data_IF_378376305533
#
_entry.id   IF_378376305533
#
_cell.length_a   1.000
_cell.length_b   1.000
_cell.length_c   1.000
_cell.angle_alpha   90.00
_cell.angle_beta   90.00
_cell.angle_gamma   90.00
#
_symmetry.space_group_name_H-M   'P 1'
#
loop_
_entity.id
_entity.type
_entity.pdbx_description
1 polymer ?
#
# COMPACT_ATOMS: atom_id res chain seq x y z
N UNK A 1 -14.72 52.72 59.18
CA UNK A 1 -16.10 51.71 58.79
C UNK A 1 -15.83 50.63 57.52
N UNK A 2 -15.84 49.42 58.86
CA UNK A 2 -16.79 48.48 59.07
C UNK A 2 -17.17 47.36 57.53
N UNK A 3 -16.73 46.25 57.48
CA UNK A 3 -16.51 45.19 58.38
C UNK A 3 -16.27 43.57 57.20
N UNK A 4 -15.09 42.91 57.69
CA UNK A 4 -15.29 41.84 59.09
C UNK A 4 -16.81 40.83 58.00
N UNK A 5 -16.37 39.40 57.92
CA UNK A 5 -16.86 37.83 57.75
C UNK A 5 -16.56 37.24 56.39
N UNK A 6 -16.80 36.07 56.40
CA UNK A 6 -16.20 34.80 57.87
C UNK A 6 -15.67 33.74 57.11
N UNK A 7 -14.67 33.02 57.46
CA UNK A 7 -14.29 31.92 57.81
C UNK A 7 -15.95 30.59 56.97
N UNK A 8 -15.57 29.70 55.92
CA UNK A 8 -16.31 28.13 56.48
C UNK A 8 -15.21 27.29 55.38
N UNK A 9 -14.39 26.98 56.28
CA UNK A 9 -13.95 25.59 55.90
C UNK A 9 -15.22 24.85 55.30
N UNK A 10 -14.99 24.16 53.77
CA UNK A 10 -16.00 23.14 53.37
C UNK A 10 -15.64 21.72 53.29
N UNK A 11 -15.67 20.51 54.09
CA UNK A 11 -15.46 19.20 53.81
C UNK A 11 -15.15 18.66 52.31
N UNK A 12 -14.37 17.80 52.42
CA UNK A 12 -14.07 16.53 51.75
C UNK A 12 -14.92 15.86 51.90
N UNK A 13 -16.15 15.12 50.97
CA UNK A 13 -16.78 13.88 51.29
C UNK A 13 -15.98 12.87 50.31
N UNK A 14 -14.89 12.04 51.30
CA UNK A 14 -14.48 11.17 51.15
C UNK A 14 -15.54 9.82 50.74
N UNK A 15 -16.13 9.78 49.64
CA UNK A 15 -17.18 8.87 49.30
C UNK A 15 -16.71 7.82 48.43
N UNK A 16 -16.57 6.90 48.69
CA UNK A 16 -16.15 5.52 48.10
C UNK A 16 -18.12 5.23 47.52
N UNK A 17 -17.58 4.63 46.42
CA UNK A 17 -19.04 4.77 45.36
C UNK A 17 -19.43 3.28 45.40
N UNK A 18 -20.72 3.14 46.46
CA UNK A 18 -21.08 2.23 47.04
C UNK A 18 -21.70 1.00 46.06
N UNK A 19 -22.00 -0.10 45.32
CA UNK A 19 -22.22 -1.03 43.93
C UNK A 19 -23.92 -1.21 43.77
N UNK A 20 -24.49 -0.22 43.56
CA UNK A 20 -25.93 -0.78 43.25
C UNK A 20 -25.86 -0.95 42.54
N UNK A 21 -25.47 -1.99 40.70
CA UNK A 21 -25.95 -2.22 40.28
C UNK A 21 -25.70 -4.00 39.54
N UNK A 22 -25.57 -4.86 40.99
CA UNK A 22 -24.72 -6.22 40.58
C UNK A 22 -26.15 -6.88 40.76
N UNK A 23 -27.55 -6.32 40.64
CA UNK A 23 -28.81 -6.85 40.45
C UNK A 23 -29.36 -7.69 39.43
N UNK A 24 -29.12 -6.83 38.09
CA UNK A 24 -29.32 -7.42 36.80
C UNK A 24 -28.53 -8.26 36.14
N UNK A 25 -27.07 -8.26 36.37
CA UNK A 25 -25.89 -8.99 35.78
C UNK A 25 -25.92 -10.93 35.93
N UNK A 26 -27.06 -11.26 36.72
CA UNK A 26 -26.98 -12.75 37.13
C UNK A 26 -28.10 -13.22 36.56
N UNK A 27 -29.08 -13.10 34.88
CA UNK A 27 -29.26 -13.44 33.89
C UNK A 27 -28.83 -13.82 32.74
N UNK A 28 -27.47 -12.96 32.85
CA UNK A 28 -26.64 -12.86 31.25
C UNK A 28 -25.79 -14.36 31.38
N UNK A 29 -25.67 -14.58 32.57
CA UNK A 29 -24.67 -15.92 32.58
C UNK A 29 -25.59 -17.24 32.77
N UNK A 30 -25.22 -18.01 32.25
CA UNK A 30 -25.86 -19.61 32.08
C UNK A 30 -26.20 -19.65 33.30
N UNK A 31 -27.17 -20.69 34.14
CA UNK A 31 -27.47 -21.28 35.26
C UNK A 31 -26.46 -22.23 35.08
N UNK A 32 -25.08 -22.44 35.05
CA UNK A 32 -23.94 -23.05 35.05
C UNK A 32 -23.76 -23.37 36.42
N UNK A 33 -24.55 -24.91 37.19
CA UNK A 33 -24.29 -25.96 38.28
C UNK A 33 -22.63 -25.76 37.96
N UNK A 34 -21.93 -25.81 39.33
CA UNK A 34 -20.48 -25.91 39.41
C UNK A 34 -19.91 -27.35 39.38
N UNK A 35 -19.81 -27.85 38.56
CA UNK A 35 -19.37 -28.85 37.93
C UNK A 35 -17.94 -28.26 37.45
N UNK A 36 -17.15 -28.63 37.76
CA UNK A 36 -15.31 -28.92 37.40
C UNK A 36 -15.35 -29.06 35.74
N UNK A 37 -16.54 -29.02 34.69
CA UNK A 37 -16.34 -29.90 33.03
C UNK A 37 -16.28 -28.45 32.61
N UNK A 38 -17.45 -27.52 32.88
CA UNK A 38 -17.34 -26.73 31.32
C UNK A 38 -16.63 -25.05 32.12
N UNK A 39 -15.47 -24.90 31.21
CA UNK A 39 -15.31 -23.88 31.25
C UNK A 39 -15.89 -22.03 31.60
N UNK A 40 -15.85 -21.13 32.58
CA UNK A 40 -16.22 -20.16 32.81
C UNK A 40 -16.14 -19.17 31.54
N UNK A 41 -17.25 -18.43 31.31
CA UNK A 41 -17.27 -16.93 30.31
C UNK A 41 -16.39 -15.72 31.10
N UNK A 42 -15.53 -15.39 30.67
CA UNK A 42 -15.26 -14.06 30.77
C UNK A 42 -15.90 -13.12 29.63
N UNK A 43 -16.83 -12.29 30.17
CA UNK A 43 -17.20 -11.44 29.40
C UNK A 43 -17.27 -9.67 29.60
N UNK A 44 -17.34 -9.04 28.00
CA UNK A 44 -16.85 -7.75 28.31
C UNK A 44 -18.54 -6.98 28.35
N UNK A 45 -18.28 -6.28 29.59
CA UNK A 45 -19.96 -5.49 29.69
C UNK A 45 -19.83 -4.42 28.77
N UNK A 46 -21.46 -4.24 28.29
CA UNK A 46 -21.24 -2.97 27.26
C UNK A 46 -22.02 -1.97 28.01
N UNK A 47 -20.74 -0.90 27.36
CA UNK A 47 -21.21 0.23 28.09
C UNK A 47 -19.84 1.28 28.44
N UNK A 48 -18.59 0.27 29.59
CA UNK A 48 -17.69 0.87 29.77
C UNK A 48 -16.61 -0.14 30.04
N UNK A 49 -16.43 -1.14 29.06
CA UNK A 49 -15.27 -1.89 28.75
C UNK A 49 -15.10 -3.02 30.09
N UNK A 50 -15.50 -2.48 30.71
CA UNK A 50 -15.19 -3.56 32.27
C UNK A 50 -14.88 -5.01 31.61
N UNK A 51 -14.20 -6.03 32.43
CA UNK A 51 -15.13 -7.52 32.19
C UNK A 51 -15.44 -7.83 33.52
N UNK A 52 -16.35 -9.00 33.08
CA UNK A 52 -17.26 -9.49 34.22
C UNK A 52 -17.32 -11.28 34.17
N UNK A 53 -16.89 -11.31 35.46
CA UNK A 53 -16.25 -12.83 35.36
C UNK A 53 -17.11 -13.47 36.52
N UNK A 54 -17.90 -14.73 36.26
CA UNK A 54 -18.81 -15.55 37.25
C UNK A 54 -17.96 -16.47 37.87
N UNK A 55 -17.95 -16.41 38.93
CA UNK A 55 -17.60 -17.38 40.33
C UNK A 55 -18.48 -17.69 41.40
N UNK A 56 -18.24 -19.48 41.39
CA UNK A 56 -19.06 -20.39 42.30
C UNK A 56 -17.85 -20.32 43.58
N UNK A 57 -18.47 -19.29 44.49
CA UNK A 57 -17.83 -19.19 46.19
C UNK A 57 -19.02 -20.23 46.82
N UNK A 58 -18.59 -20.64 48.13
CA UNK A 58 -18.96 -21.18 48.72
C UNK A 58 -19.34 -19.87 49.82
N UNK A 59 -20.74 -20.16 50.22
CA UNK A 59 -21.69 -19.34 50.82
C UNK A 59 -21.17 -19.50 52.42
N UNK A 60 -20.55 -18.05 52.65
CA UNK A 60 -20.48 -17.90 54.34
C UNK A 60 -21.64 -17.75 54.97
N UNK A 61 -22.18 -18.43 56.02
CA UNK A 61 -23.21 -18.63 56.79
C UNK A 61 -24.19 -17.41 56.59
N UNK A 62 -25.12 -17.74 55.67
CA UNK A 62 -26.30 -16.58 55.92
C UNK A 62 -27.57 -17.63 56.73
N UNK A 63 -27.52 -17.67 58.74
CA UNK A 63 -27.91 -18.33 59.44
C UNK A 63 -29.81 -18.87 58.99
N UNK A 64 -30.16 -20.27 58.38
CA UNK A 64 -31.23 -19.92 57.92
C UNK A 64 -30.68 -22.47 57.83
N UNK A 65 -32.16 -22.68 58.71
CA UNK A 65 -32.51 -24.12 58.78
C UNK A 65 -31.91 -24.85 58.08
N UNK A 66 -31.40 -26.18 58.19
CA UNK A 66 -30.97 -27.28 57.37
C UNK A 66 -31.02 -27.73 56.15
N UNK A 67 -29.92 -27.69 55.65
CA UNK A 67 -29.81 -28.89 54.32
C UNK A 67 -29.81 -28.49 53.20
N UNK A 68 -29.09 -27.36 52.31
CA UNK A 68 -28.34 -27.75 50.85
C UNK A 68 -27.32 -26.54 51.28
N UNK A 69 -26.16 -27.33 50.43
CA UNK A 69 -24.81 -26.48 50.53
C UNK A 69 -24.93 -26.12 48.69
N UNK A 70 -25.48 -25.12 48.78
CA UNK A 70 -25.17 -24.29 47.31
C UNK A 70 -24.78 -23.53 47.42
N UNK A 71 -23.43 -23.83 46.48
CA UNK A 71 -22.55 -22.51 45.79
C UNK A 71 -23.54 -21.22 44.93
N UNK A 72 -23.07 -20.00 45.66
CA UNK A 72 -23.64 -19.30 45.45
C UNK A 72 -22.60 -18.51 44.56
N UNK A 73 -23.30 -18.20 42.78
CA UNK A 73 -22.28 -17.55 42.23
C UNK A 73 -22.71 -15.77 41.94
N UNK A 74 -21.31 -15.74 42.25
CA UNK A 74 -20.87 -14.00 42.63
C UNK A 74 -20.70 -13.22 41.05
N UNK A 75 -20.38 -12.63 40.99
CA UNK A 75 -20.35 -11.54 39.43
C UNK A 75 -19.00 -10.33 40.07
N UNK A 76 -17.85 -11.01 39.63
CA UNK A 76 -17.12 -9.69 39.71
C UNK A 76 -17.00 -8.73 38.00
N UNK A 77 -16.68 -7.60 38.60
CA UNK A 77 -16.78 -6.66 37.52
C UNK A 77 -15.41 -6.10 37.83
N UNK A 78 -14.67 -5.66 36.96
CA UNK A 78 -13.12 -5.64 36.99
C UNK A 78 -12.91 -4.74 35.37
N UNK A 79 -11.98 -3.58 35.39
CA UNK A 79 -11.46 -3.13 34.53
C UNK A 79 -10.10 -4.21 33.66
N UNK A 80 -10.06 -4.52 31.97
CA UNK A 80 -8.91 -4.67 31.63
C UNK A 80 -7.42 -4.81 32.26
N UNK A 81 -7.41 -3.01 32.88
CA UNK A 81 -6.00 -2.82 33.03
C UNK A 81 -5.72 -3.34 34.89
N UNK A 82 -6.97 -3.78 35.21
CA UNK A 82 -7.09 -4.44 36.83
C UNK A 82 -5.44 -5.35 36.94
N UNK A 83 -4.99 -5.38 37.85
CA UNK A 83 -4.15 -6.67 38.32
C UNK A 83 -4.01 -7.51 38.79
N UNK A 84 -4.37 -8.84 38.44
CA UNK A 84 -4.39 -10.28 39.46
C UNK A 84 -4.25 -9.98 40.92
N UNK A 85 -3.46 -9.24 41.48
CA UNK A 85 -3.72 -8.78 42.99
C UNK A 85 -4.61 -8.13 42.88
N UNK A 86 -4.87 -7.14 42.34
CA UNK A 86 -6.29 -6.15 42.52
C UNK A 86 -7.39 -7.16 42.43
N UNK A 87 -7.66 -8.27 41.76
CA UNK A 87 -8.20 -9.31 41.70
C UNK A 87 -8.68 -10.11 42.48
N UNK A 88 -7.68 -10.59 42.91
CA UNK A 88 -7.11 -11.32 44.37
C UNK A 88 -7.98 -10.80 45.49
N UNK A 89 -7.70 -9.49 45.64
CA UNK A 89 -7.83 -9.00 46.64
C UNK A 89 -9.28 -8.86 46.79
N UNK A 90 -10.04 -8.46 45.59
CA UNK A 90 -11.43 -8.21 45.32
C UNK A 90 -12.46 -9.30 46.00
N UNK A 91 -11.86 -10.73 45.14
CA UNK A 91 -12.33 -11.99 45.52
C UNK A 91 -12.17 -12.09 47.23
N UNK A 92 -11.23 -11.89 47.56
CA UNK A 92 -11.03 -12.51 49.35
C UNK A 92 -11.56 -10.91 50.10
N UNK A 93 -11.99 -9.93 49.78
CA UNK A 93 -12.96 -8.64 50.50
C UNK A 93 -14.26 -9.97 50.09
N UNK A 94 -14.61 -9.81 49.35
CA UNK A 94 -15.98 -10.18 49.28
C UNK A 94 -16.37 -11.69 49.94
N UNK A 95 -15.63 -12.64 49.76
CA UNK A 95 -15.58 -13.86 50.61
C UNK A 95 -14.27 -14.20 51.81
N UNK A 96 -14.60 -14.78 52.71
CA UNK A 96 -13.43 -14.37 54.01
C UNK A 96 -12.97 -16.21 53.78
N UNK A 97 -13.50 -16.92 53.07
CA UNK A 97 -13.31 -18.51 52.98
C UNK A 97 -13.03 -18.38 52.14
N UNK A 98 -12.27 -18.19 51.38
CA UNK A 98 -11.47 -18.35 49.77
C UNK A 98 -9.55 -17.24 50.31
N UNK A 99 -9.23 -18.24 51.12
CA UNK A 99 -7.76 -18.68 51.71
C UNK A 99 -6.35 -18.24 50.33
N UNK A 100 -6.40 -19.23 49.68
CA UNK A 100 -5.65 -19.80 48.45
C UNK A 100 -6.69 -19.51 47.07
N UNK A 101 -6.22 -18.16 46.52
CA UNK A 101 -6.55 -17.40 45.29
C UNK A 101 -5.66 -17.52 44.62
N UNK A 102 -5.42 -17.86 43.30
CA UNK A 102 -4.29 -17.76 42.24
C UNK A 102 -4.57 -17.86 41.05
N UNK A 103 -4.43 -17.08 39.78
CA UNK A 103 -4.69 -17.31 38.70
C UNK A 103 -3.57 -17.72 37.82
N UNK A 104 -3.49 -18.69 37.02
CA UNK A 104 -2.39 -19.42 36.53
C UNK A 104 -3.04 -19.68 35.13
N UNK A 105 -2.22 -19.71 33.88
CA UNK A 105 -1.75 -20.19 32.65
C UNK A 105 -2.15 -21.72 32.37
N UNK A 106 -3.12 -22.25 31.62
CA UNK A 106 -3.70 -23.39 31.21
C UNK A 106 -2.68 -24.18 31.29
N UNK A 107 -1.60 -24.04 31.41
CA UNK A 107 -0.11 -25.03 31.77
C UNK A 107 -0.34 -25.15 33.28
N UNK A 108 -0.95 -24.49 34.07
CA UNK A 108 -1.24 -24.56 35.85
C UNK A 108 0.63 -23.47 36.37
N UNK A 109 1.13 -22.74 35.18
CA UNK A 109 1.88 -21.66 36.10
C UNK A 109 1.47 -20.81 36.37
N UNK A 110 1.23 -20.13 37.46
CA UNK A 110 1.15 -18.58 38.09
C UNK A 110 1.37 -17.76 37.61
N UNK A 111 0.36 -16.73 37.44
CA UNK A 111 0.61 -15.08 36.67
C UNK A 111 1.30 -14.49 37.69
N UNK A 112 2.44 -13.03 37.23
CA UNK A 112 2.24 -12.53 38.38
C UNK A 112 1.59 -11.77 39.22
N UNK A 113 1.74 -11.22 40.18
CA UNK A 113 0.36 -10.10 40.82
C UNK A 113 0.46 -8.95 40.26
N UNK A 114 1.38 -7.94 39.42
CA UNK A 114 1.40 -7.12 38.76
C UNK A 114 0.83 -7.57 37.00
N UNK A 115 0.56 -8.31 36.92
CA UNK A 115 -0.11 -8.57 35.58
C UNK A 115 -1.06 -7.95 35.40
N UNK A 116 -1.64 -7.28 34.53
CA UNK A 116 -3.10 -6.97 34.11
C UNK A 116 -3.76 -8.18 33.20
N UNK A 117 -5.37 -7.94 33.70
CA UNK A 117 -6.28 -9.08 32.77
C UNK A 117 -5.99 -9.11 31.26
N UNK A 118 -6.10 -8.09 31.08
CA UNK A 118 -6.03 -7.60 29.30
C UNK A 118 -4.61 -8.32 28.82
N UNK A 119 -3.50 -8.77 29.21
CA UNK A 119 -2.39 -9.62 29.30
C UNK A 119 -2.65 -11.02 28.95
N UNK A 120 -3.69 -11.78 30.30
CA UNK A 120 -4.44 -12.91 30.63
C UNK A 120 -5.23 -12.98 29.78
N UNK A 121 -6.17 -12.55 28.70
CA UNK A 121 -7.06 -12.57 28.09
C UNK A 121 -6.56 -13.03 26.68
N UNK A 122 -5.01 -12.99 26.34
CA UNK A 122 -4.16 -13.60 25.18
C UNK A 122 -4.67 -14.54 25.03
N UNK A 123 -5.05 -15.92 25.97
CA UNK A 123 -5.27 -17.38 26.11
C UNK A 123 -6.10 -17.51 27.29
N UNK A 124 -6.66 -18.76 27.38
CA UNK A 124 -7.46 -19.42 28.24
C UNK A 124 -6.38 -19.36 29.51
N UNK A 125 -7.15 -18.98 30.70
CA UNK A 125 -6.60 -19.30 31.90
C UNK A 125 -7.09 -20.05 33.19
N UNK A 126 -6.70 -20.22 34.22
CA UNK A 126 -7.10 -21.30 35.13
C UNK A 126 -7.32 -20.29 36.38
N UNK A 127 -8.38 -20.46 37.70
CA UNK A 127 -8.08 -19.63 38.46
C UNK A 127 -8.81 -20.91 39.84
N UNK A 128 -7.40 -21.09 41.29
CA UNK A 128 -7.58 -22.04 41.58
C UNK A 128 -8.07 -21.32 43.09
N UNK A 129 -9.25 -21.60 43.49
CA UNK A 129 -9.68 -21.41 44.69
C UNK A 129 -10.27 -22.61 45.66
N UNK A 130 -9.14 -22.67 46.64
CA UNK A 130 -9.15 -23.73 48.06
C UNK A 130 -9.03 -24.70 47.14
N UNK A 131 -7.90 -24.89 46.29
CA UNK A 131 -8.19 -26.47 45.67
C UNK A 131 -9.10 -26.82 44.82
N UNK A 132 -10.03 -26.29 44.47
CA UNK A 132 -10.68 -26.13 42.88
C UNK A 132 -10.38 -25.28 41.97
N UNK A 133 -10.00 -25.91 41.17
CA UNK A 133 -9.28 -25.66 39.61
C UNK A 133 -10.36 -25.11 38.64
N UNK A 134 -10.52 -23.59 38.88
CA UNK A 134 -12.07 -23.55 37.18
C UNK A 134 -11.27 -22.80 36.27
N UNK A 135 -11.36 -23.45 34.89
CA UNK A 135 -11.06 -22.86 33.63
C UNK A 135 -11.44 -22.12 33.48
N UNK A 136 -10.95 -20.55 32.78
CA UNK A 136 -11.76 -19.78 32.26
C UNK A 136 -11.40 -19.34 31.13
N UNK A 137 -12.47 -19.63 30.27
CA UNK A 137 -12.61 -19.00 29.00
C UNK A 137 -12.39 -17.52 28.72
N UNK A 138 -11.36 -17.07 28.12
CA UNK A 138 -10.91 -15.72 27.65
C UNK A 138 -11.90 -15.15 26.46
N UNK A 139 -12.27 -13.81 26.60
CA UNK A 139 -13.49 -13.85 25.45
C UNK A 139 -12.91 -13.68 24.05
N UNK A 140 -13.59 -14.53 23.47
CA UNK A 140 -12.97 -14.52 21.93
C UNK A 140 -14.16 -13.22 21.49
N UNK A 141 -13.37 -12.59 21.02
CA UNK A 141 -14.02 -11.97 19.66
C UNK A 141 -14.58 -12.63 19.05
N UNK A 142 -16.06 -13.29 19.05
CA UNK A 142 -16.88 -14.28 18.04
C UNK A 142 -18.09 -13.52 17.78
N UNK A 143 -18.32 -13.69 16.28
CA UNK A 143 -19.31 -14.01 15.97
C UNK A 143 -20.43 -12.22 15.43
N UNK A 144 -20.52 -11.95 16.81
CA UNK A 144 -21.54 -10.98 17.26
C UNK A 144 -21.13 -9.03 17.01
N UNK A 145 -19.74 -9.16 17.36
CA UNK A 145 -18.52 -8.01 17.39
C UNK A 145 -18.35 -7.58 15.82
N UNK A 146 -18.69 -8.21 14.64
CA UNK A 146 -18.80 -7.91 13.57
C UNK A 146 -19.89 -6.98 12.88
N UNK A 147 -21.47 -6.44 13.90
CA UNK A 147 -22.18 -5.58 13.74
C UNK A 147 -21.28 -4.27 14.64
N UNK A 148 -20.55 -3.30 13.43
CA UNK A 148 -20.17 -2.10 13.62
C UNK A 148 -21.39 -1.04 14.01
N UNK A 149 -22.60 -1.57 14.25
CA UNK A 149 -23.41 -1.15 15.01
C UNK A 149 -23.69 -2.09 16.23
N UNK A 150 -24.20 -2.08 17.26
CA UNK A 150 -24.74 -2.21 18.64
C UNK A 150 -26.52 -1.69 18.20
N UNK A 151 -26.88 -2.11 18.61
CA UNK A 151 -28.62 -2.16 18.37
C UNK A 151 -28.78 -0.39 19.03
N UNK A 152 -28.31 0.15 19.93
CA UNK A 152 -28.19 1.54 20.21
C UNK A 152 -27.00 2.66 19.33
N UNK A 153 -26.76 2.33 18.34
CA UNK A 153 -26.07 3.22 17.47
C UNK A 153 -24.63 3.46 17.73
N UNK A 154 -24.36 3.00 18.72
CA UNK A 154 -22.84 3.83 18.88
C UNK A 154 -21.46 3.04 17.99
N UNK A 155 -20.64 3.82 17.71
CA UNK A 155 -19.87 2.92 17.22
C UNK A 155 -18.50 2.41 17.95
N UNK A 156 -18.67 1.26 18.16
CA UNK A 156 -17.82 0.46 19.15
C UNK A 156 -15.86 0.94 17.97
N UNK A 157 -15.27 1.32 19.40
CA UNK A 157 -14.34 1.69 18.93
C UNK A 157 -12.97 0.49 18.49
N UNK A 158 -13.53 -0.41 19.70
CA UNK A 158 -12.18 -2.06 19.45
C UNK A 158 -12.51 -2.91 18.56
N UNK A 159 -14.41 -2.54 17.80
CA UNK A 159 -15.03 -3.39 15.92
C UNK A 159 -13.69 -2.54 15.26
N UNK A 160 -13.83 -0.91 15.55
CA UNK A 160 -13.16 -0.20 14.32
C UNK A 160 -11.43 -0.58 14.57
N UNK A 161 -10.87 -0.72 15.17
CA UNK A 161 -9.35 -1.31 15.82
C UNK A 161 -9.26 -2.95 14.97
N UNK A 162 -9.67 -3.64 15.23
CA UNK A 162 -9.78 -5.06 14.58
C UNK A 162 -9.79 -5.04 13.44
N UNK A 163 -11.23 -4.36 12.72
CA UNK A 163 -11.38 -4.16 11.11
C UNK A 163 -9.89 -3.39 10.23
N UNK A 164 -9.22 -2.01 11.59
CA UNK A 164 -8.09 -1.89 10.57
C UNK A 164 -6.94 -3.10 10.89
N UNK A 165 -6.84 -3.59 11.92
CA UNK A 165 -5.77 -4.74 11.54
C UNK A 165 -5.87 -5.44 10.26
N UNK A 166 -6.95 -6.25 10.39
CA UNK A 166 -7.10 -7.24 9.06
C UNK A 166 -7.40 -6.38 7.62
N UNK A 167 -7.59 -4.81 8.08
CA UNK A 167 -7.35 -4.36 6.27
C UNK A 167 -5.89 -4.33 6.23
N UNK A 168 -4.80 -3.88 7.22
CA UNK A 168 -3.33 -3.68 7.46
C UNK A 168 -2.61 -5.45 6.89
N UNK A 169 -3.39 -6.45 7.52
CA UNK A 169 -2.75 -7.68 7.35
C UNK A 169 -3.49 -7.96 5.72
N UNK A 170 -4.31 -7.53 5.33
CA UNK A 170 -4.83 -7.54 3.39
C UNK A 170 -3.77 -6.93 2.93
N UNK A 171 -3.07 -5.60 3.41
CA UNK A 171 -2.24 -4.96 2.58
C UNK A 171 -0.87 -5.68 2.60
N UNK A 172 -0.83 -6.12 3.59
CA UNK A 172 0.82 -7.03 3.76
C UNK A 172 0.64 -8.25 3.51
N UNK A 173 -0.67 -9.03 3.15
CA UNK A 173 -0.59 -10.33 2.16
C UNK A 173 -0.41 -9.90 0.58
N UNK A 174 -0.80 -8.74 0.63
CA UNK A 174 -0.94 -8.21 -1.03
C UNK A 174 0.01 -7.86 -1.92
N UNK A 175 1.12 -7.20 -1.18
CA UNK A 175 2.54 -6.61 -1.15
C UNK A 175 3.52 -8.31 -0.42
N UNK A 176 3.02 -9.18 -0.41
CA UNK A 176 3.79 -10.31 0.18
C UNK A 176 5.02 -10.69 -1.31
N UNK A 177 6.03 -11.01 -1.00
CA UNK A 177 6.51 -11.57 -2.44
C UNK A 177 6.28 -13.28 -2.64
N UNK A 178 6.26 -14.08 -1.80
CA UNK A 178 5.45 -15.04 -1.43
C UNK A 178 3.84 -15.58 -2.24
N UNK A 179 3.96 -16.16 -3.14
CA UNK A 179 2.38 -16.54 -3.68
C UNK A 179 1.71 -17.64 -2.81
N UNK A 180 2.82 -18.36 -1.66
CA UNK A 180 2.36 -19.90 -1.31
C UNK A 180 3.10 -19.47 0.05
N UNK A 181 2.33 -19.59 1.41
CA UNK A 181 2.69 -19.66 2.66
C UNK A 181 1.93 -20.71 3.79
N UNK A 182 2.66 -21.25 4.78
CA UNK A 182 2.16 -22.36 5.45
C UNK A 182 1.03 -21.34 6.84
N UNK A 183 -0.06 -22.25 7.05
CA UNK A 183 -1.29 -21.89 7.65
C UNK A 183 -0.51 -21.44 9.23
N UNK A 184 0.79 -21.96 9.21
CA UNK A 184 1.20 -21.47 10.49
C UNK A 184 2.11 -20.12 10.38
N UNK A 185 2.95 -19.92 9.17
CA UNK A 185 3.06 -18.36 8.93
C UNK A 185 2.23 -17.66 8.74
N UNK A 186 1.08 -17.72 8.06
CA UNK A 186 -0.13 -16.96 7.98
C UNK A 186 -0.15 -16.68 9.60
N UNK A 187 -0.67 -17.73 10.68
CA UNK A 187 -0.74 -17.24 11.73
C UNK A 187 -0.11 -16.17 12.56
N UNK A 188 1.61 -16.07 12.12
CA UNK A 188 2.26 -15.57 13.04
C UNK A 188 2.43 -14.35 12.22
N UNK A 189 1.68 -13.84 11.03
CA UNK A 189 1.55 -12.67 10.06
C UNK A 189 0.48 -11.95 10.62
N UNK A 190 -1.00 -12.95 11.07
CA UNK A 190 -1.86 -12.23 12.04
C UNK A 190 -1.45 -11.52 13.10
N UNK A 191 -0.91 -12.61 14.22
CA UNK A 191 -0.52 -11.71 15.37
C UNK A 191 0.43 -11.03 15.31
N UNK A 192 1.14 -10.78 14.30
CA UNK A 192 2.24 -9.23 13.98
C UNK A 192 1.31 -8.11 13.99
N UNK A 193 -0.27 -8.21 12.91
CA UNK A 193 -0.89 -7.39 12.78
C UNK A 193 -2.28 -6.77 13.90
N UNK A 194 -2.14 -7.48 15.36
CA UNK A 194 -2.58 -7.37 16.48
C UNK A 194 -3.89 -8.32 16.27
N UNK A 195 -4.43 -9.83 15.10
CA UNK A 195 -4.69 -10.60 15.43
C UNK A 195 -4.99 -11.74 16.55
N UNK A 196 -5.88 -11.83 17.37
CA UNK A 196 -5.43 -13.39 18.45
C UNK A 196 -5.59 -14.46 17.55
N UNK A 197 -4.49 -15.25 18.01
CA UNK A 197 -4.22 -16.67 17.28
C UNK A 197 -5.39 -17.46 17.53
N UNK A 198 -6.75 -17.29 17.82
CA UNK A 198 -7.81 -17.75 17.95
C UNK A 198 -8.91 -17.32 16.69
N UNK A 199 -8.44 -16.25 16.58
CA UNK A 199 -9.84 -15.43 15.16
C UNK A 199 -8.31 -15.81 14.16
N UNK A 200 -7.59 -15.94 14.08
CA UNK A 200 -6.55 -16.30 12.72
C UNK A 200 -7.20 -17.21 11.88
N UNK A 201 -7.71 -17.70 12.35
CA UNK A 201 -8.30 -19.01 11.77
C UNK A 201 -9.88 -19.25 10.91
N UNK A 202 -10.25 -18.50 11.85
CA UNK A 202 -11.82 -17.38 11.35
C UNK A 202 -11.75 -16.35 10.09
N UNK A 203 -10.28 -15.69 10.08
CA UNK A 203 -10.30 -14.28 9.30
C UNK A 203 -9.48 -15.39 8.11
N UNK A 204 -8.84 -16.28 8.53
CA UNK A 204 -8.07 -17.22 7.04
C UNK A 204 -9.49 -17.68 6.43
N UNK A 205 -10.53 -17.82 7.24
CA UNK A 205 -12.12 -18.63 6.06
C UNK A 205 -12.72 -17.47 5.72
N UNK A 206 -12.76 -16.77 6.55
CA UNK A 206 -13.25 -14.79 5.47
C UNK A 206 -12.44 -14.95 4.69
N UNK A 207 -11.31 -14.95 4.31
CA UNK A 207 -10.61 -14.52 3.44
C UNK A 207 -10.32 -15.44 2.06
N UNK A 208 -10.79 -16.89 2.59
CA UNK A 208 -11.35 -17.80 1.66
C UNK A 208 -12.44 -17.84 0.77
N UNK A 209 -13.24 -17.41 1.69
CA UNK A 209 -14.71 -17.22 1.23
C UNK A 209 -14.71 -16.06 0.40
N UNK A 210 -13.96 -15.12 0.58
CA UNK A 210 -14.20 -13.56 -0.04
C UNK A 210 -13.36 -13.60 -1.51
N UNK A 211 -12.25 -14.55 -1.56
CA UNK A 211 -11.60 -15.05 -2.29
C UNK A 211 -10.06 -13.98 -2.38
N UNK A 212 -9.71 -13.43 -1.37
CA UNK A 212 -8.28 -12.75 -1.38
C UNK A 212 -7.64 -13.97 -1.01
N UNK A 213 -7.69 -14.55 -0.36
CA UNK A 213 -6.79 -15.52 -0.47
C UNK A 213 -7.11 -17.35 -0.34
N UNK A 214 -6.25 -18.19 -1.04
CA UNK A 214 -7.14 -19.91 -0.90
C UNK A 214 -6.43 -20.36 0.14
N UNK A 215 -7.49 -21.41 0.94
CA UNK A 215 -6.88 -22.28 1.86
C UNK A 215 -7.67 -23.58 1.31
N UNK A 216 -7.63 -24.72 1.52
CA UNK A 216 -8.49 -26.53 1.26
C UNK A 216 -7.97 -26.75 1.99
N UNK A 217 -8.51 -26.12 3.35
CA UNK A 217 -8.93 -27.25 4.46
C UNK A 217 -9.02 -28.40 4.67
N UNK A 218 -10.56 -28.55 3.27
CA UNK A 218 -10.69 -30.36 3.47
C UNK A 218 -10.36 -30.91 2.26
N UNK A 219 -8.92 -31.05 1.48
CA UNK A 219 -8.38 -31.17 0.32
C UNK A 219 -8.23 -33.08 1.25
N UNK A 220 -8.06 -33.25 -0.33
CA UNK A 220 -7.55 -35.11 0.49
C UNK A 220 -5.75 -35.13 0.80
N UNK A 221 -5.18 -33.73 0.11
CA UNK A 221 -3.91 -33.77 0.05
C UNK A 221 -3.25 -33.23 1.18
N UNK A 222 -2.21 -33.63 1.86
CA UNK A 222 -1.41 -32.94 3.27
C UNK A 222 -1.06 -31.65 2.80
N UNK A 223 -0.72 -31.77 1.68
CA UNK A 223 -0.05 -30.25 0.98
C UNK A 223 -0.66 -28.85 0.86
N UNK A 224 -2.21 -29.20 0.23
CA UNK A 224 -3.10 -28.65 0.29
C UNK A 224 -3.70 -28.14 1.40
N UNK A 225 -3.68 -28.86 2.64
CA UNK A 225 -3.96 -28.68 3.63
C UNK A 225 -3.67 -27.76 4.48
N UNK A 226 -2.41 -28.03 4.42
CA UNK A 226 -1.15 -27.02 5.19
C UNK A 226 -0.94 -25.68 4.03
N UNK A 227 -0.93 -25.41 3.07
CA UNK A 227 -0.69 -24.04 2.29
C UNK A 227 -1.63 -23.54 2.02
N UNK A 228 -1.39 -21.94 2.19
CA UNK A 228 -2.50 -20.85 2.02
C UNK A 228 -1.57 -19.97 0.48
N UNK A 229 -2.41 -19.63 -0.57
CA UNK A 229 -2.24 -19.30 -1.14
C UNK A 229 -2.58 -17.98 -1.48
N UNK A 230 -1.79 -16.74 -1.45
CA UNK A 230 -1.95 -15.38 -1.33
C UNK A 230 -1.98 -14.64 -2.32
N UNK A 231 -1.84 -15.53 -3.63
CA UNK A 231 -2.34 -15.12 -4.54
C UNK A 231 -3.29 -15.84 -5.72
N UNK A 232 -4.68 -15.24 -5.39
CA UNK A 232 -5.32 -16.58 -5.88
C UNK A 232 -5.20 -16.60 -7.60
N UNK A 233 -5.06 -15.62 -7.77
CA UNK A 233 -4.73 -15.21 -9.38
C UNK A 233 -4.28 -16.34 -10.16
N UNK A 234 -3.26 -16.17 -9.74
CA UNK A 234 -2.30 -17.38 -10.32
C UNK A 234 -2.89 -19.18 -10.46
N UNK A 235 -3.27 -19.56 -8.79
CA UNK A 235 -4.09 -20.39 -9.12
C UNK A 235 -4.76 -20.91 -9.98
N UNK A 236 -5.91 -19.32 -10.16
CA UNK A 236 -7.22 -19.98 -11.27
C UNK A 236 -6.61 -19.95 -12.72
N UNK A 237 -5.46 -18.95 -12.66
CA UNK A 237 -4.85 -18.67 -14.35
C UNK A 237 -4.36 -20.49 -14.61
N UNK A 238 -3.88 -21.00 -14.00
CA UNK A 238 -3.68 -22.88 -14.04
C UNK A 238 -4.69 -23.57 -14.01
N UNK A 239 -5.62 -23.34 -13.53
CA UNK A 239 -7.25 -24.04 -13.69
C UNK A 239 -7.94 -23.75 -14.92
N UNK A 240 -7.92 -22.75 -15.57
CA UNK A 240 -8.32 -22.35 -16.51
C UNK A 240 -7.74 -22.81 -17.23
N UNK A 241 -6.38 -22.50 -17.63
CA UNK A 241 -5.40 -23.72 -18.29
C UNK A 241 -5.62 -24.52 -18.67
N UNK A 242 -6.28 -25.42 -17.75
CA UNK A 242 -6.13 -27.14 -17.48
C UNK A 242 -7.23 -27.39 -18.29
N UNK A 243 -8.22 -26.46 -18.37
CA UNK A 243 -9.87 -26.31 -18.96
C UNK A 243 -9.56 -26.25 -20.59
N UNK A 244 -8.52 -25.77 -20.98
CA UNK A 244 -8.40 -25.02 -21.99
C UNK A 244 -9.38 -23.39 -22.46
N UNK A 245 -9.67 -23.30 -21.08
CA UNK A 245 -10.43 -21.80 -20.82
C UNK A 245 -9.13 -20.51 -20.91
N UNK A 246 -9.62 -19.59 -21.94
CA UNK A 246 -8.47 -18.28 -21.51
C UNK A 246 -9.15 -17.71 -20.26
N UNK A 247 -8.52 -17.13 -19.20
CA UNK A 247 -9.07 -16.40 -18.48
C UNK A 247 -9.60 -14.93 -19.01
N UNK A 248 -10.96 -14.72 -18.43
CA UNK A 248 -11.43 -13.71 -18.62
C UNK A 248 -10.95 -11.97 -19.18
N UNK A 249 -9.88 -12.08 -18.10
CA UNK A 249 -8.81 -11.09 -17.54
C UNK A 249 -8.01 -10.92 -18.54
N UNK A 250 -7.51 -12.23 -19.49
CA UNK A 250 -6.40 -12.21 -20.38
C UNK A 250 -7.09 -12.22 -21.68
N UNK A 251 -8.35 -12.22 -21.78
CA UNK A 251 -9.04 -11.78 -22.87
C UNK A 251 -9.20 -10.38 -22.81
N UNK A 252 -9.74 -9.71 -22.04
CA UNK A 252 -10.25 -8.19 -21.70
C UNK A 252 -8.34 -7.39 -22.32
N UNK A 253 -7.32 -8.01 -22.19
CA UNK A 253 -6.09 -7.65 -21.95
C UNK A 253 -5.81 -7.61 -23.52
N UNK A 254 -6.24 -8.56 -24.34
CA UNK A 254 -5.60 -9.27 -25.48
C UNK A 254 -6.59 -8.40 -26.76
N UNK A 255 -8.32 -8.03 -26.28
CA UNK A 255 -8.32 -7.15 -26.95
C UNK A 255 -8.59 -5.87 -26.99
N UNK A 256 -8.05 -4.94 -25.20
CA UNK A 256 -7.50 -3.88 -25.59
C UNK A 256 -5.91 -3.78 -26.58
N UNK A 257 -5.43 -4.77 -26.78
CA UNK A 257 -4.25 -4.77 -27.10
C UNK A 257 -4.49 -4.60 -29.09
N UNK A 258 -5.06 -5.54 -29.02
CA UNK A 258 -5.89 -5.87 -30.28
C UNK A 258 -6.49 -4.25 -30.95
N UNK A 259 -7.56 -3.54 -30.02
CA UNK A 259 -7.81 -2.25 -30.55
C UNK A 259 -6.72 -1.59 -30.37
N UNK A 260 -5.51 -1.25 -29.50
CA UNK A 260 -4.70 -0.14 -30.21
C UNK A 260 -3.61 -0.65 -31.24
N UNK A 261 -3.24 -1.48 -31.44
CA UNK A 261 -2.64 -1.83 -32.73
C UNK A 261 -3.24 -1.66 -33.69
N UNK A 262 -4.61 -1.83 -34.13
CA UNK A 262 -5.82 -1.55 -35.22
C UNK A 262 -5.37 0.05 -34.82
N UNK A 263 -5.86 0.69 -34.05
CA UNK A 263 -5.48 2.43 -34.31
C UNK A 263 -3.70 2.50 -34.57
N UNK A 264 -3.07 1.65 -34.25
CA UNK A 264 -1.63 2.14 -34.54
C UNK A 264 -1.72 2.30 -35.80
N UNK A 265 -1.82 1.03 -36.63
CA UNK A 265 -2.18 0.62 -37.72
C UNK A 265 -2.99 1.74 -38.78
N UNK A 266 -3.85 2.86 -38.34
CA UNK A 266 -4.42 3.83 -38.80
C UNK A 266 -3.55 5.09 -38.93
N UNK A 267 -3.17 5.00 -38.46
CA UNK A 267 -1.93 6.17 -37.96
C UNK A 267 -0.55 6.31 -38.49
N UNK A 268 0.12 4.77 -38.67
CA UNK A 268 1.29 4.89 -39.25
C UNK A 268 1.44 5.14 -40.71
N UNK A 269 0.85 5.08 -41.81
CA UNK A 269 0.63 5.42 -42.70
C UNK A 269 0.99 7.03 -42.97
N UNK A 270 0.04 7.18 -42.08
CA UNK A 270 0.10 9.37 -42.05
C UNK A 270 1.23 9.34 -41.92
N UNK A 271 1.85 9.23 -40.52
CA UNK A 271 3.17 9.04 -40.23
C UNK A 271 4.40 9.02 -41.08
N UNK A 272 4.21 8.46 -41.80
CA UNK A 272 5.18 7.92 -42.49
C UNK A 272 5.46 8.86 -43.89
N UNK A 273 4.17 9.19 -44.58
CA UNK A 273 4.04 9.81 -45.52
C UNK A 273 4.65 11.18 -44.92
N UNK A 274 4.28 11.99 -43.76
CA UNK A 274 4.76 12.76 -43.19
C UNK A 274 6.19 12.93 -43.04
N UNK A 275 6.43 12.19 -42.75
CA UNK A 275 7.75 11.79 -42.11
C UNK A 275 9.25 11.61 -43.18
N UNK A 276 8.27 11.00 -44.56
CA UNK A 276 8.86 10.96 -45.99
C UNK A 276 9.16 12.42 -46.35
N UNK A 277 7.97 13.20 -46.13
CA UNK A 277 8.16 14.32 -46.77
C UNK A 277 9.05 15.46 -46.54
N UNK A 278 8.93 15.07 -44.67
CA UNK A 278 10.09 15.99 -44.04
C UNK A 278 11.23 15.42 -44.64
N UNK A 279 11.65 14.33 -44.56
CA UNK A 279 12.97 13.88 -45.12
C UNK A 279 13.01 14.27 -46.74
N UNK A 280 12.49 14.19 -47.30
CA UNK A 280 13.23 14.70 -48.60
C UNK A 280 13.13 16.30 -49.13
N UNK A 281 12.36 17.14 -48.15
CA UNK A 281 12.55 18.62 -47.93
C UNK A 281 13.59 19.19 -46.86
N UNK A 282 14.26 18.44 -46.23
CA UNK A 282 15.17 18.88 -45.39
C UNK A 282 16.28 17.98 -46.34
N UNK A 283 16.38 16.91 -46.99
CA UNK A 283 17.66 16.41 -48.27
C UNK A 283 17.74 17.80 -49.14
N UNK A 284 16.56 18.55 -49.39
CA UNK A 284 16.53 19.38 -50.96
C UNK A 284 17.29 20.56 -49.70
N UNK A 285 17.15 20.95 -49.15
CA UNK A 285 17.50 22.12 -48.17
C UNK A 285 18.98 21.68 -48.01
N UNK A 286 19.14 20.77 -47.64
CA UNK A 286 20.89 20.18 -46.86
C UNK A 286 21.76 20.16 -48.50
N UNK A 287 21.10 19.57 -49.53
CA UNK A 287 22.14 19.90 -51.10
C UNK A 287 21.92 20.95 -51.51
N UNK A 288 21.23 22.12 -51.29
CA UNK A 288 21.07 23.39 -52.11
C UNK A 288 22.47 24.05 -51.13
N UNK A 289 22.15 23.74 -49.18
CA UNK A 289 23.49 24.87 -48.53
C UNK A 289 24.26 24.26 -48.75
N UNK A 290 24.55 23.20 -49.20
CA UNK A 290 26.03 22.44 -49.23
C UNK A 290 26.25 22.84 -50.66
N UNK A 291 25.40 22.98 -51.42
CA UNK A 291 26.20 23.99 -52.67
C UNK A 291 26.64 25.60 -52.32
N UNK A 292 25.78 26.16 -51.88
CA UNK A 292 26.54 27.35 -51.18
C UNK A 292 27.87 27.47 -50.10
N UNK A 293 27.73 26.67 -49.83
CA UNK A 293 28.80 25.76 -48.96
C UNK A 293 30.46 25.80 -49.93
N UNK A 294 29.95 25.27 -50.81
CA UNK A 294 31.39 24.79 -51.57
C UNK A 294 31.49 26.26 -52.30
N UNK A 295 30.35 26.57 -52.94
CA UNK A 295 30.27 27.93 -53.89
C UNK A 295 31.43 28.82 -53.41
N UNK A 296 30.79 29.39 -52.14
CA UNK A 296 31.60 30.00 -51.12
C UNK A 296 33.18 29.51 -51.05
N UNK A 297 33.29 28.64 -50.12
CA UNK A 297 34.49 28.15 -50.40
C UNK A 297 35.40 28.18 -51.69
N UNK A 298 34.66 27.80 -52.90
CA UNK A 298 36.09 27.86 -54.30
C UNK A 298 35.64 29.86 -54.31
N UNK A 299 34.55 30.34 -53.85
CA UNK A 299 35.19 32.07 -54.23
C UNK A 299 36.15 32.26 -53.20
N UNK A 300 36.51 31.98 -52.01
CA UNK A 300 37.36 32.63 -51.29
C UNK A 300 38.44 32.08 -51.85
N UNK A 301 38.90 30.73 -52.54
CA UNK A 301 40.13 29.91 -52.68
C UNK A 301 40.09 31.03 -53.92
N UNK A 302 38.96 31.38 -54.79
CA UNK A 302 39.34 32.14 -56.52
C UNK A 302 39.80 33.54 -56.01
N UNK A 303 39.42 34.47 -54.59
CA UNK A 303 39.56 35.36 -54.54
C UNK A 303 41.57 35.58 -54.24
N UNK A 304 41.48 34.60 -53.52
CA UNK A 304 42.99 34.31 -52.88
C UNK A 304 44.34 34.17 -54.46
N UNK A 305 43.47 33.54 -55.11
CA UNK A 305 44.40 33.17 -56.30
C UNK A 305 44.18 34.60 -57.30
N UNK A 306 43.42 35.21 -57.10
CA UNK A 306 43.02 36.32 -57.95
C UNK A 306 43.84 37.68 -57.15
N UNK A 307 44.18 37.34 -55.82
CA UNK A 307 45.15 38.44 -55.67
C UNK A 307 46.31 38.04 -55.54
N UNK A 308 46.78 36.91 -55.78
CA UNK A 308 48.65 36.26 -56.14
C UNK A 308 48.18 36.58 -57.19
N UNK A 309 47.88 36.42 -58.64
CA UNK A 309 48.07 36.66 -60.06
C UNK A 309 48.07 38.06 -59.97
N UNK A 310 47.39 39.00 -58.98
CA UNK A 310 47.37 40.42 -59.35
C UNK A 310 48.54 41.10 -58.86
N UNK A 311 48.87 40.47 -57.64
CA UNK A 311 50.54 41.12 -56.99
C UNK A 311 51.80 40.46 -57.39
N UNK A 312 51.68 39.22 -58.68
CA UNK A 312 53.09 38.56 -59.07
C UNK A 312 52.98 38.93 -60.18
N UNK A 313 51.95 39.30 -60.93
CA UNK A 313 52.37 39.09 -62.55
C UNK A 313 51.63 40.53 -62.87
N UNK A 314 50.95 41.23 -62.75
CA UNK A 314 50.05 42.29 -63.26
C UNK A 314 50.27 43.80 -62.31
N UNK A 315 50.88 43.90 -61.38
CA UNK A 315 50.92 44.66 -59.99
C UNK A 315 51.68 44.80 -59.53
N UNK A 316 52.69 45.58 -58.90
CA UNK A 316 53.61 44.95 -57.90
C UNK A 316 52.88 45.17 -55.98
N UNK A 317 53.51 44.40 -55.54
CA UNK A 317 52.92 44.27 -54.01
C UNK A 317 52.71 45.38 -53.69
N UNK A 318 53.74 46.63 -53.78
CA UNK A 318 53.49 48.10 -53.02
C UNK A 318 52.01 48.86 -53.32
N UNK A 319 51.62 48.48 -54.22
CA UNK A 319 50.39 49.13 -54.73
C UNK A 319 49.12 48.14 -53.94
N UNK A 320 49.25 46.67 -54.30
CA UNK A 320 48.18 45.50 -53.73
C UNK A 320 48.49 45.37 -52.37
N UNK A 321 49.24 46.16 -51.08
CA UNK A 321 49.85 46.11 -49.84
C UNK A 321 47.96 46.85 -49.19
N UNK A 322 47.61 47.85 -49.67
CA UNK A 322 46.46 48.89 -48.93
C UNK A 322 45.27 48.35 -49.47
N UNK A 323 44.91 47.70 -50.91
CA UNK A 323 43.85 46.65 -51.05
C UNK A 323 43.51 45.34 -50.03
N UNK A 324 44.48 44.93 -49.70
CA UNK A 324 44.68 43.32 -48.91
C UNK A 324 44.47 43.80 -47.79
N UNK A 325 44.94 44.92 -47.10
CA UNK A 325 44.98 45.33 -46.40
C UNK A 325 43.31 45.69 -45.98
N UNK A 326 42.90 46.43 -46.20
CA UNK A 326 41.16 47.07 -46.37
C UNK A 326 40.17 45.72 -46.58
N UNK A 327 40.27 44.81 -47.37
CA UNK A 327 39.72 43.44 -47.62
C UNK A 327 39.80 42.65 -46.04
N UNK A 328 40.71 42.47 -45.75
CA UNK A 328 40.94 41.79 -44.43
C UNK A 328 39.93 42.67 -43.22
N UNK A 329 40.40 43.68 -43.56
CA UNK A 329 39.08 44.42 -42.40
C UNK A 329 38.13 44.27 -42.91
N UNK A 330 37.83 44.40 -44.00
CA UNK A 330 36.30 44.81 -44.20
C UNK A 330 35.37 43.05 -44.13
N UNK A 331 36.38 42.06 -44.26
CA UNK A 331 35.87 40.80 -43.47
C UNK A 331 35.24 40.59 -41.71
N UNK A 332 36.14 41.34 -41.13
CA UNK A 332 35.76 41.70 -39.90
C UNK A 332 34.61 42.14 -39.82
N UNK A 333 34.82 43.56 -40.18
CA UNK A 333 33.42 44.55 -40.19
C UNK A 333 32.31 43.40 -40.34
N UNK A 334 32.01 42.24 -41.34
CA UNK A 334 30.80 41.97 -41.60
C UNK A 334 30.83 40.77 -41.20
N UNK A 335 31.81 40.34 -40.66
CA UNK A 335 31.59 39.11 -39.15
C UNK A 335 30.95 39.99 -37.89
N UNK A 336 31.68 41.25 -37.51
CA UNK A 336 31.13 41.69 -36.27
C UNK A 336 29.30 42.31 -36.38
N UNK A 337 29.45 42.45 -37.97
CA UNK A 337 27.74 43.31 -38.16
C UNK A 337 27.23 42.13 -38.02
N UNK A 338 27.23 40.75 -38.74
CA UNK A 338 26.24 39.36 -38.68
C UNK A 338 26.50 38.92 -37.20
N UNK A 339 27.50 39.27 -36.46
CA UNK A 339 26.88 38.73 -34.81
C UNK A 339 26.23 39.72 -34.03
N UNK A 340 25.71 40.84 -34.41
CA UNK A 340 25.38 42.06 -34.11
C UNK A 340 23.80 41.96 -34.34
N UNK A 341 23.80 41.64 -35.84
CA UNK A 341 22.39 41.18 -36.02
C UNK A 341 21.81 39.50 -35.58
N UNK A 342 22.70 38.20 -35.46
CA UNK A 342 22.60 37.06 -35.29
C UNK A 342 22.61 36.53 -33.91
N UNK A 343 22.95 38.01 -32.80
CA UNK A 343 23.50 37.12 -31.63
C UNK A 343 24.23 35.84 -31.65
N UNK A 344 25.28 35.46 -32.56
CA UNK A 344 25.47 34.23 -33.04
C UNK A 344 27.03 34.24 -33.14
N UNK A 345 28.02 33.88 -33.05
CA UNK A 345 29.38 34.05 -33.12
C UNK A 345 29.46 33.57 -34.53
N UNK A 346 30.34 34.47 -35.22
CA UNK A 346 30.64 33.98 -36.42
C UNK A 346 31.48 33.17 -36.69
N UNK A 347 30.86 31.40 -36.54
CA UNK A 347 31.31 30.36 -37.03
C UNK A 347 30.65 29.98 -37.87
N UNK A 348 31.47 28.72 -38.70
CA UNK A 348 30.73 28.37 -39.93
C UNK A 348 29.93 27.64 -39.79
N UNK A 349 29.81 26.80 -38.69
CA UNK A 349 28.49 25.81 -38.28
C UNK A 349 27.41 26.73 -37.80
N UNK A 350 27.54 28.04 -37.48
CA UNK A 350 26.23 28.76 -37.50
C UNK A 350 25.62 29.26 -38.66
N UNK A 351 27.20 29.88 -39.02
CA UNK A 351 26.88 30.12 -40.62
C UNK A 351 26.26 29.22 -41.36
N UNK A 352 26.44 28.08 -41.42
CA UNK A 352 25.53 26.94 -42.21
C UNK A 352 23.77 26.50 -41.79
N UNK A 353 23.96 26.72 -40.20
CA UNK A 353 22.64 26.64 -39.33
C UNK A 353 21.49 27.42 -40.05
N UNK A 354 22.11 28.99 -40.10
CA UNK A 354 21.61 29.88 -40.26
C UNK A 354 20.72 29.75 -41.84
N UNK A 355 21.68 29.65 -42.39
CA UNK A 355 21.47 29.47 -44.10
C UNK A 355 20.64 28.22 -44.29
N UNK A 356 20.67 27.07 -43.90
CA UNK A 356 19.88 25.84 -43.94
C UNK A 356 17.92 25.90 -43.43
N UNK A 357 18.45 26.68 -42.09
CA UNK A 357 16.68 26.93 -41.26
C UNK A 357 16.06 27.92 -42.09
N UNK A 358 16.91 28.93 -42.67
CA UNK A 358 16.20 29.97 -43.52
C UNK A 358 15.57 29.02 -44.27
N UNK A 359 16.53 28.28 -45.40
CA UNK A 359 16.02 27.29 -46.32
C UNK A 359 14.63 26.51 -46.53
N UNK A 360 15.05 25.97 -45.42
CA UNK A 360 14.42 24.72 -44.54
C UNK A 360 12.79 25.48 -44.45
N UNK A 361 12.27 26.70 -43.74
CA UNK A 361 11.45 27.43 -43.65
C UNK A 361 10.48 27.89 -44.98
N UNK A 362 11.41 28.77 -45.80
CA UNK A 362 10.98 28.59 -47.39
C UNK A 362 10.41 27.39 -47.91
N UNK A 363 10.94 26.44 -47.40
CA UNK A 363 10.37 24.49 -48.43
C UNK A 363 9.16 24.39 -47.59
N UNK A 364 9.52 24.41 -45.99
CA UNK A 364 7.93 23.84 -45.30
C UNK A 364 6.61 24.98 -45.80
N UNK A 365 7.26 26.33 -45.73
CA UNK A 365 5.90 27.56 -46.19
C UNK A 365 4.83 26.81 -47.65
N UNK A 366 6.60 26.55 -48.58
CA UNK A 366 6.12 26.22 -50.38
C UNK A 366 5.41 24.88 -49.94
N UNK A 367 5.28 23.60 -49.26
CA UNK A 367 5.20 22.84 -49.09
C UNK A 367 3.84 22.31 -48.57
N UNK A 368 3.57 24.10 -47.88
CA UNK A 368 2.49 23.46 -46.20
C UNK A 368 2.97 22.10 -45.54
N UNK A 369 3.77 22.07 -45.05
CA UNK A 369 3.85 21.05 -43.87
C UNK A 369 3.98 21.60 -43.02
N UNK A 370 3.10 21.30 -41.78
CA UNK A 370 2.68 21.00 -40.18
C UNK A 370 3.53 20.47 -39.84
N UNK A 371 4.64 21.05 -39.43
CA UNK A 371 5.65 20.14 -38.05
C UNK A 371 4.67 20.20 -37.18
N UNK A 372 4.10 20.94 -36.48
CA UNK A 372 2.86 20.67 -35.34
C UNK A 372 2.21 19.53 -35.61
N UNK A 373 1.28 19.01 -36.67
CA UNK A 373 0.87 17.90 -37.03
C UNK A 373 1.76 16.71 -36.71
N UNK A 374 2.90 16.72 -37.44
CA UNK A 374 3.55 15.48 -37.55
C UNK A 374 4.80 15.29 -36.12
N UNK A 375 4.87 16.63 -35.02
CA UNK A 375 5.09 16.11 -33.62
C UNK A 375 3.70 15.43 -32.51
N UNK A 376 2.51 16.43 -33.05
CA UNK A 376 1.52 15.28 -31.90
C UNK A 376 1.15 14.02 -32.78
N UNK A 377 0.99 13.63 -33.90
CA UNK A 377 1.52 12.39 -34.32
C UNK A 377 2.51 11.30 -34.09
N UNK A 378 3.73 11.57 -33.77
CA UNK A 378 5.21 10.90 -32.92
C UNK A 378 4.23 11.22 -31.60
N UNK A 379 3.89 12.41 -30.88
CA UNK A 379 3.50 11.71 -29.75
C UNK A 379 2.42 10.56 -29.24
N UNK A 380 1.66 10.95 -29.99
CA UNK A 380 0.61 9.86 -29.94
C UNK A 380 1.10 8.50 -30.44
N UNK A 381 1.74 7.92 -31.56
CA UNK A 381 2.17 6.86 -31.95
C UNK A 381 3.24 6.37 -30.56
N UNK A 382 4.24 7.58 -30.03
CA UNK A 382 4.65 6.85 -28.75
C UNK A 382 3.43 6.59 -27.36
N UNK A 383 2.31 7.30 -27.41
CA UNK A 383 1.47 7.03 -26.48
C UNK A 383 1.03 5.43 -26.13
N UNK A 384 0.89 5.62 -27.84
CA UNK A 384 0.49 3.88 -27.98
C UNK A 384 1.25 2.65 -27.66
N UNK A 385 2.30 3.33 -28.07
CA UNK A 385 3.30 2.25 -28.11
C UNK A 385 3.57 1.80 -26.74
N UNK A 386 3.84 3.01 -25.83
CA UNK A 386 3.73 2.57 -24.24
C UNK A 386 2.88 1.83 -23.64
N UNK A 387 1.46 2.47 -23.95
CA UNK A 387 0.30 1.97 -24.18
C UNK A 387 0.00 0.02 -24.08
N UNK A 388 0.55 -0.16 -24.92
CA UNK A 388 1.15 -1.87 -25.58
C UNK A 388 1.74 -2.50 -24.57
N UNK A 389 2.76 -1.60 -24.66
CA UNK A 389 4.19 -2.29 -23.78
C UNK A 389 3.75 -2.28 -22.45
N UNK A 390 2.88 -1.36 -21.77
CA UNK A 390 2.12 -1.77 -20.31
C UNK A 390 1.51 -2.96 -20.60
N UNK A 391 0.28 -2.43 -21.40
CA UNK A 391 -1.03 -3.88 -21.44
C UNK A 391 0.55 -5.17 -21.55
N UNK A 392 1.30 -5.33 -22.58
CA UNK A 392 1.94 -6.85 -22.40
C UNK A 392 3.07 -6.85 -21.80
N UNK A 393 2.98 -6.07 -20.70
CA UNK A 393 4.16 -6.03 -19.19
C UNK A 393 2.77 -6.82 -17.85
N UNK A 394 1.59 -6.32 -18.26
CA UNK A 394 0.31 -6.60 -17.31
C UNK A 394 -0.24 -8.38 -18.02
N UNK A 395 0.30 -8.45 -18.91
CA UNK A 395 -0.31 -9.69 -19.45
C UNK A 395 0.85 -10.71 -19.42
N UNK A 396 2.06 -10.10 -19.29
CA UNK A 396 3.25 -11.09 -19.62
C UNK A 396 3.48 -11.17 -17.69
N UNK A 397 3.05 -10.32 -17.23
CA UNK A 397 3.24 -10.63 -14.95
C UNK A 397 2.27 -11.14 -15.01
N UNK A 398 1.99 -12.92 -15.12
CA UNK A 398 1.43 -13.16 -14.17
C UNK A 398 2.22 -13.14 -13.16
N UNK A 399 2.07 -12.66 -12.20
CA UNK A 399 2.81 -12.66 -10.73
C UNK A 399 3.73 -13.38 -10.48
N UNK A 400 5.26 -13.58 -10.98
CA UNK A 400 6.29 -13.84 -10.92
C UNK A 400 6.43 -15.43 -10.36
N UNK A 401 5.45 -16.04 -11.41
CA UNK A 401 4.93 -17.75 -11.39
C UNK A 401 5.50 -18.40 -12.56
N UNK A 402 6.00 -17.97 -13.62
CA UNK A 402 6.55 -19.02 -15.00
C UNK A 402 7.37 -19.28 -15.22
N UNK A 403 8.43 -19.24 -13.82
CA UNK A 403 10.48 -19.29 -13.95
C UNK A 403 10.27 -20.67 -13.02
N UNK A 404 9.62 -20.84 -11.86
CA UNK A 404 9.55 -21.93 -10.91
C UNK A 404 8.77 -23.52 -11.35
N UNK A 405 7.99 -23.20 -12.22
CA UNK A 405 7.28 -24.32 -12.78
C UNK A 405 8.13 -25.33 -14.06
N UNK A 406 9.18 -24.68 -13.80
CA UNK A 406 10.39 -25.55 -14.90
C UNK A 406 11.13 -26.30 -14.07
N UNK A 407 11.57 -26.29 -13.44
CA UNK A 407 12.49 -27.01 -11.82
C UNK A 407 11.72 -27.27 -10.93
N UNK A 408 10.78 -28.54 -11.07
CA UNK A 408 10.50 -29.55 -10.09
C UNK A 408 10.49 -30.74 -10.61
#
# INVERSE_FOLDING_TARGET
MIGRAALLRRALPSALPQPRFLSSLSGSFGSGSGSSSRPLELKYLEGNGALALALPLPLADTGGLEGDVGMGTRVFSMQPTTSVAGFISQVQLEDSSAKDVQVRTTKGVPFAPETPFATLMADDFQIVLNDKVLKVAAPVFTGDAYTSLPQDGQLDIRSVAHKAAIIKLRETIEKHPKWKIDVAEFRKLAAEHGIPKKQAGQVLHAFHQVGIVFHFAQSPDEELKTAVFLKPRNVLDTYFDSLGLTPPTTQHYTEARQALEAELATIMPEHDALLHLKKELDHLAHKRTRLYCYASSLGLVGSFGLYAWLSFIHFSWDIMEPVTYFTGFGVSIVGYTWWTFTEKEYDYENIYDFLFQKRRRKLYARAAFDEAKLTALQSRVAAIQKDIDTIAAKAAKPTCLQAEFLKA
#
